data_IF_995434070986
#
_entry.id   IF_995434070986
#
_cell.length_a   1.000
_cell.length_b   1.000
_cell.length_c   1.000
_cell.angle_alpha   90.00
_cell.angle_beta   90.00
_cell.angle_gamma   90.00
#
_symmetry.space_group_name_H-M   'P 1'
#
loop_
_entity.id
_entity.type
_entity.pdbx_description
1 polymer ?
#
# COMPACT_ATOMS: atom_id res chain seq x y z
N UNK A 1 -8.86 16.19 -21.40
CA UNK A 1 -8.91 14.66 -21.77
C UNK A 1 -9.25 13.71 -20.29
N UNK A 2 -10.62 12.99 -20.82
CA UNK A 2 -10.66 11.76 -19.40
C UNK A 2 -9.88 10.49 -19.35
N UNK A 3 -9.15 10.25 -18.19
CA UNK A 3 -8.30 9.07 -18.34
C UNK A 3 -9.16 7.68 -18.77
N UNK A 4 -9.11 7.19 -19.73
CA UNK A 4 -9.56 5.97 -20.07
C UNK A 4 -9.37 4.93 -18.52
N UNK A 5 -9.91 4.81 -18.13
CA UNK A 5 -9.57 3.68 -16.91
C UNK A 5 -9.75 2.29 -17.97
N UNK A 6 -8.73 1.82 -18.33
CA UNK A 6 -8.03 0.61 -18.81
C UNK A 6 -9.05 -0.75 -17.76
N UNK A 7 -9.60 -1.36 -18.54
CA UNK A 7 -10.48 -2.51 -18.37
C UNK A 7 -9.21 -3.44 -17.06
N UNK A 8 -8.10 -3.08 -17.27
CA UNK A 8 -6.98 -4.00 -16.25
C UNK A 8 -6.55 -3.21 -15.19
N UNK A 9 -6.99 -1.78 -14.68
CA UNK A 9 -6.98 -0.50 -13.92
C UNK A 9 -8.33 -1.16 -12.79
N UNK A 10 -9.40 -1.28 -13.65
CA UNK A 10 -10.39 -1.75 -12.58
C UNK A 10 -10.36 -2.87 -12.38
N UNK A 11 -9.70 -3.96 -12.75
CA UNK A 11 -9.36 -4.95 -12.73
C UNK A 11 -8.45 -5.25 -11.36
N UNK A 12 -7.15 -4.46 -11.63
CA UNK A 12 -6.40 -4.51 -10.57
C UNK A 12 -7.28 -3.54 -9.15
N UNK A 13 -7.72 -2.78 -9.37
CA UNK A 13 -8.54 -2.07 -8.42
C UNK A 13 -9.28 -3.05 -7.28
N UNK A 14 -9.52 -3.90 -7.75
CA UNK A 14 -10.96 -5.06 -7.29
C UNK A 14 -10.32 -6.29 -6.44
N UNK A 15 -9.60 -6.51 -7.74
CA UNK A 15 -8.88 -8.17 -7.61
C UNK A 15 -7.51 -8.07 -6.52
N UNK A 16 -7.06 -7.44 -6.20
CA UNK A 16 -5.82 -7.21 -5.28
C UNK A 16 -6.61 -7.18 -4.11
N UNK A 17 -7.36 -5.74 -3.43
CA UNK A 17 -7.93 -6.01 -2.15
C UNK A 17 -8.88 -7.18 -1.74
N UNK A 18 -9.59 -7.70 -2.90
CA UNK A 18 -10.48 -9.22 -2.30
C UNK A 18 -9.34 -10.39 -2.00
N UNK A 19 -8.30 -10.38 -3.17
CA UNK A 19 -7.55 -10.93 -2.72
C UNK A 19 -6.60 -11.45 -1.54
N UNK A 20 -6.21 -10.06 -1.35
CA UNK A 20 -5.32 -9.88 0.00
C UNK A 20 -6.71 -9.80 1.49
N UNK A 21 -8.02 -9.60 0.86
CA UNK A 21 -8.79 -9.59 2.44
C UNK A 21 -8.78 -11.03 2.80
N UNK A 22 -9.21 -12.21 1.78
CA UNK A 22 -8.83 -13.28 1.94
C UNK A 22 -7.62 -14.40 2.41
N UNK A 23 -6.28 -14.01 1.39
CA UNK A 23 -4.80 -14.46 1.49
C UNK A 23 -4.17 -13.98 2.84
N UNK A 24 -4.27 -12.90 2.89
CA UNK A 24 -3.46 -12.42 4.04
C UNK A 24 -4.34 -12.90 5.67
N UNK A 25 -5.67 -12.81 6.22
CA UNK A 25 -5.26 -13.49 7.46
C UNK A 25 -5.55 -15.26 7.25
N UNK A 26 -5.37 -16.08 6.10
CA UNK A 26 -5.17 -17.37 5.64
C UNK A 26 -3.55 -17.73 6.25
N UNK A 27 -2.32 -16.74 6.11
CA UNK A 27 -1.13 -17.21 5.53
C UNK A 27 -0.31 -16.39 7.12
N UNK A 28 -1.62 -15.76 7.82
CA UNK A 28 -1.28 -14.91 8.82
C UNK A 28 -1.27 -16.12 9.74
N UNK A 29 -3.11 -16.99 10.26
CA UNK A 29 -2.91 -18.35 10.74
C UNK A 29 -1.91 -19.26 10.38
N UNK A 30 -1.39 -19.72 9.27
CA UNK A 30 -0.52 -20.67 8.97
C UNK A 30 0.91 -20.53 9.72
N UNK A 31 1.27 -18.83 10.00
CA UNK A 31 2.12 -18.18 10.59
C UNK A 31 2.14 -18.41 12.02
N UNK A 32 0.52 -18.74 12.89
CA UNK A 32 0.68 -19.13 14.37
C UNK A 32 0.05 -17.79 14.94
N UNK A 33 -0.84 -17.21 14.19
CA UNK A 33 -1.38 -16.27 14.25
C UNK A 33 -2.55 -16.05 14.96
N UNK A 34 -2.88 -15.63 16.12
CA UNK A 34 -4.19 -16.41 16.84
C UNK A 34 -5.34 -15.68 16.03
N UNK A 35 -6.45 -15.54 15.71
CA UNK A 35 -7.40 -15.75 15.63
C UNK A 35 -7.97 -14.36 15.80
N UNK A 36 -7.76 -14.10 17.77
CA UNK A 36 -8.31 -13.25 18.44
C UNK A 36 -7.37 -11.66 17.59
N UNK A 37 -6.28 -11.83 17.63
CA UNK A 37 -5.06 -11.10 17.00
C UNK A 37 -5.46 -10.12 15.45
N UNK A 38 -5.76 -11.19 14.80
CA UNK A 38 -6.26 -11.01 13.71
C UNK A 38 -7.29 -10.07 13.10
N UNK A 39 -8.67 -10.92 14.15
CA UNK A 39 -10.07 -9.51 14.21
C UNK A 39 -9.49 -8.58 14.79
N UNK A 40 -8.59 -8.32 15.81
CA UNK A 40 -8.54 -6.88 16.59
C UNK A 40 -7.45 -6.10 15.73
N UNK A 41 -6.77 -6.72 14.76
CA UNK A 41 -6.02 -6.16 13.86
C UNK A 41 -6.50 -5.49 11.95
N UNK A 42 -7.82 -6.09 11.96
CA UNK A 42 -8.37 -6.43 10.80
C UNK A 42 -8.89 -4.46 10.85
N UNK A 43 -9.35 -3.97 11.20
CA UNK A 43 -9.55 -2.29 10.87
C UNK A 43 -8.42 -1.88 9.87
N UNK A 44 -7.30 -2.42 10.12
CA UNK A 44 -5.94 -2.05 9.57
C UNK A 44 -6.02 -2.16 7.97
N UNK A 45 -6.17 -3.60 7.94
CA UNK A 45 -6.37 -4.46 6.52
C UNK A 45 -7.14 -3.34 5.47
N UNK A 46 -8.21 -3.63 6.72
CA UNK A 46 -9.54 -3.00 6.13
C UNK A 46 -9.54 -1.40 5.39
N UNK A 47 -8.92 -0.66 6.37
CA UNK A 47 -8.42 0.64 5.82
C UNK A 47 -7.72 0.42 4.66
N UNK A 48 -6.23 0.05 4.44
CA UNK A 48 -5.25 -0.22 4.06
C UNK A 48 -6.18 -0.20 2.48
N UNK A 49 -7.32 -1.85 2.90
CA UNK A 49 -7.98 -1.90 1.17
C UNK A 49 -8.75 -1.02 0.59
N UNK A 50 -9.33 -0.87 1.47
CA UNK A 50 -10.09 0.72 1.21
C UNK A 50 -9.44 1.92 0.39
N UNK A 51 -8.14 1.93 0.79
CA UNK A 51 -7.65 3.27 0.99
C UNK A 51 -7.00 3.19 -0.96
N UNK A 52 -6.10 1.79 -0.86
CA UNK A 52 -5.98 0.62 -2.13
C UNK A 52 -6.66 1.30 -3.32
N UNK A 53 -8.26 0.51 -2.71
CA UNK A 53 -8.84 0.52 -4.36
C UNK A 53 -9.55 2.36 -4.95
N UNK A 54 -9.75 3.53 -3.44
CA UNK A 54 -9.84 4.82 -3.82
C UNK A 54 -9.05 5.58 -4.44
N UNK A 55 -7.86 4.72 -4.04
CA UNK A 55 -6.40 5.94 -4.83
C UNK A 55 -6.47 5.77 -6.58
N UNK A 56 -6.97 4.93 -6.66
CA UNK A 56 -6.61 4.30 -8.63
C UNK A 56 -7.80 5.47 -9.30
N UNK A 57 -8.91 6.19 -8.68
CA UNK A 57 -9.83 6.99 -9.12
C UNK A 57 -9.41 8.55 -8.60
N UNK A 58 -8.35 8.77 -7.98
CA UNK A 58 -8.06 9.80 -7.36
C UNK A 58 -7.45 10.51 -8.88
N UNK A 59 -7.58 11.69 -9.14
CA UNK A 59 -6.71 12.11 -10.51
C UNK A 59 -5.46 12.83 -9.68
N UNK A 60 -4.46 12.33 -10.79
CA UNK A 60 -2.59 12.27 -10.33
C UNK A 60 -2.50 13.96 -10.98
N UNK A 61 -1.42 14.59 -10.64
CA UNK A 61 -0.85 16.03 -10.89
C UNK A 61 -0.31 15.25 -11.95
N UNK A 62 -0.27 16.31 -12.50
CA UNK A 62 1.40 16.48 -13.85
C UNK A 62 2.25 17.25 -12.62
N UNK A 63 3.27 15.95 -12.95
CA UNK A 63 5.12 16.19 -12.24
C UNK A 63 6.29 16.86 -13.30
N UNK A 64 6.01 17.62 -13.35
CA UNK A 64 7.24 18.47 -14.79
C UNK A 64 6.36 17.98 -16.30
N UNK A 65 5.13 18.13 -16.04
CA UNK A 65 4.61 17.81 -17.21
C UNK A 65 4.21 16.40 -17.92
N UNK A 66 4.87 15.34 -16.99
CA UNK A 66 4.08 14.12 -17.06
C UNK A 66 3.08 13.69 -16.29
N UNK A 67 2.53 13.21 -16.80
CA UNK A 67 1.20 12.41 -16.87
C UNK A 67 1.73 10.74 -15.67
N UNK A 68 1.82 11.37 -14.52
CA UNK A 68 2.18 10.36 -13.73
C UNK A 68 1.16 10.08 -12.85
N UNK A 69 1.07 8.60 -12.03
CA UNK A 69 0.35 7.91 -11.41
C UNK A 69 0.20 8.23 -9.57
N UNK A 70 1.13 9.76 -9.38
CA UNK A 70 2.11 10.03 -8.42
C UNK A 70 0.81 9.47 -6.81
N UNK A 71 -0.91 9.42 -7.52
CA UNK A 71 -1.71 9.95 -6.19
C UNK A 71 -1.80 8.35 -5.83
N UNK A 72 -2.05 7.26 -6.89
CA UNK A 72 -2.46 6.17 -6.97
C UNK A 72 -1.06 5.80 -6.38
N UNK A 73 0.37 5.82 -6.59
CA UNK A 73 1.41 5.12 -5.60
C UNK A 73 1.52 5.17 -4.29
N UNK A 74 1.24 6.99 -4.15
CA UNK A 74 1.89 7.78 -2.80
C UNK A 74 0.43 7.27 -1.81
N UNK A 75 -0.58 6.88 -2.71
CA UNK A 75 -2.01 6.52 -1.05
C UNK A 75 -1.87 5.04 -1.25
N UNK A 76 -1.99 3.99 -2.81
CA UNK A 76 -2.36 2.55 -2.86
C UNK A 76 -1.09 2.35 -3.11
N UNK A 77 -0.12 2.74 -2.77
CA UNK A 77 1.46 2.25 -2.84
C UNK A 77 1.83 2.22 -1.35
N UNK A 78 2.11 3.63 -1.28
CA UNK A 78 3.06 4.11 0.30
C UNK A 78 2.20 3.91 1.44
N UNK A 79 1.14 4.36 1.43
CA UNK A 79 0.11 5.09 2.96
C UNK A 79 -0.37 3.26 3.19
N UNK A 80 -0.77 2.72 1.86
CA UNK A 80 -1.27 1.43 1.31
C UNK A 80 -0.43 0.61 2.68
N UNK A 81 0.95 0.51 2.12
CA UNK A 81 1.70 -0.47 2.94
C UNK A 81 2.08 -0.28 4.44
N UNK A 82 2.19 1.09 4.38
CA UNK A 82 2.04 1.09 5.85
C UNK A 82 0.97 1.03 7.07
N UNK A 83 0.01 0.99 6.62
CA UNK A 83 -1.77 0.65 7.07
C UNK A 83 -1.26 -1.34 6.90
N UNK A 84 -0.71 -1.76 6.04
CA UNK A 84 -0.94 -3.47 5.96
C UNK A 84 0.19 -3.85 6.84
N UNK A 85 1.36 -2.81 6.90
CA UNK A 85 1.95 -3.13 8.04
C UNK A 85 1.59 -3.31 9.75
N UNK A 86 1.13 -2.30 10.23
CA UNK A 86 0.10 -2.35 11.24
C UNK A 86 -0.50 -3.46 11.16
N UNK A 87 -1.39 -3.75 10.26
CA UNK A 87 -2.14 -5.11 10.49
C UNK A 87 -0.86 -6.43 10.35
N UNK A 88 -0.45 -6.32 9.98
CA UNK A 88 0.83 -7.20 9.90
C UNK A 88 1.73 -7.87 11.59
N UNK A 89 1.91 -6.22 11.39
CA UNK A 89 3.15 -6.39 13.11
C UNK A 89 2.09 -6.64 14.20
N UNK A 90 0.57 -6.15 14.42
CA UNK A 90 -0.74 -6.35 15.57
C UNK A 90 -0.38 -7.77 15.59
N UNK A 91 -1.08 -8.52 14.45
CA UNK A 91 -1.62 -9.74 13.97
C UNK A 91 -0.80 -10.39 14.82
N UNK A 92 0.57 -10.74 14.13
CA UNK A 92 1.82 -11.24 14.94
C UNK A 92 2.70 -10.65 16.17
N UNK A 93 1.87 -9.60 16.86
CA UNK A 93 2.58 -9.33 17.97
C UNK A 93 3.49 -9.15 18.23
N UNK A 94 4.35 -8.34 17.15
CA UNK A 94 6.08 -8.22 16.34
C UNK A 94 6.19 -6.87 17.46
N UNK A 95 7.17 -7.28 18.33
CA UNK A 95 7.98 -6.09 18.81
C UNK A 95 9.15 -5.88 18.44
N UNK A 96 9.03 -4.76 17.23
CA UNK A 96 10.43 -4.43 17.13
C UNK A 96 10.75 -2.62 17.26
N UNK A 97 12.14 -2.49 17.59
CA UNK A 97 12.36 -0.84 17.53
C UNK A 97 11.66 -0.16 15.79
N UNK A 98 11.67 1.06 16.25
CA UNK A 98 10.65 2.02 15.70
C UNK A 98 11.62 2.11 14.29
N UNK A 99 12.92 2.02 14.77
CA UNK A 99 14.07 2.05 13.17
C UNK A 99 13.48 0.49 12.27
N UNK A 100 13.75 -0.42 12.87
CA UNK A 100 13.54 -1.27 12.44
C UNK A 100 12.20 -1.72 11.66
N UNK A 101 11.00 -1.05 12.09
CA UNK A 101 9.82 -0.73 11.50
C UNK A 101 9.83 0.10 10.31
N UNK A 102 10.74 1.10 10.26
CA UNK A 102 10.71 1.89 9.24
C UNK A 102 11.48 0.81 8.16
N UNK A 103 12.63 0.55 8.46
CA UNK A 103 13.77 -0.35 7.49
C UNK A 103 12.19 -1.51 6.74
N UNK A 104 11.70 -1.95 7.45
CA UNK A 104 10.67 -3.02 7.24
C UNK A 104 9.24 -2.62 6.26
N UNK A 105 9.08 -1.33 6.65
CA UNK A 105 7.90 -0.85 5.85
C UNK A 105 8.91 0.08 4.37
N UNK A 106 9.97 0.53 4.54
CA UNK A 106 10.32 0.60 3.58
C UNK A 106 11.08 -0.68 2.33
N UNK A 107 11.69 -1.56 3.02
CA UNK A 107 11.63 -2.59 2.03
C UNK A 107 10.32 -3.63 1.34
N UNK A 108 9.13 -3.29 2.43
CA UNK A 108 8.32 -3.77 1.70
C UNK A 108 7.57 -3.07 0.82
N UNK A 109 7.33 -1.72 0.93
CA UNK A 109 6.66 -0.63 -0.03
C UNK A 109 8.15 -0.83 -1.36
N UNK A 110 9.17 -0.81 -1.36
CA UNK A 110 10.45 -1.01 -2.48
C UNK A 110 9.76 -2.17 -3.05
N UNK A 111 9.57 -3.44 -2.15
CA UNK A 111 9.53 -4.72 -3.23
C UNK A 111 8.28 -4.72 -3.89
N UNK A 112 6.38 -4.15 -3.23
CA UNK A 112 5.54 -4.23 -3.83
C UNK A 112 5.71 -2.73 -5.15
N UNK A 113 6.64 -2.02 -5.00
CA UNK A 113 7.02 -0.83 -6.43
C UNK A 113 7.38 -1.92 -7.21
N UNK A 114 8.41 -2.28 -7.03
CA UNK A 114 9.47 -3.75 -7.86
C UNK A 114 8.18 -4.15 -9.14
N UNK A 115 7.24 -4.91 -7.88
CA UNK A 115 6.86 -5.83 -8.26
C UNK A 115 5.32 -5.39 -9.21
N UNK A 116 5.02 -3.59 -8.72
CA UNK A 116 4.45 -3.27 -9.79
C UNK A 116 5.24 -3.07 -11.12
N UNK A 117 6.28 -2.22 -10.94
CA UNK A 117 6.61 -2.35 -12.87
C UNK A 117 7.04 -3.50 -13.40
N UNK A 118 7.46 -3.90 -12.56
CA UNK A 118 7.38 -5.45 -13.63
C UNK A 118 5.92 -6.01 -13.92
N UNK A 119 5.32 -5.70 -13.32
CA UNK A 119 3.41 -6.12 -14.13
C UNK A 119 3.42 -5.13 -14.87
N UNK A 120 3.70 -3.99 -14.39
CA UNK A 120 3.18 -3.10 -15.87
C UNK A 120 4.24 -3.53 -17.40
N UNK A 121 5.65 -3.91 -17.37
CA UNK A 121 6.02 -3.83 -18.43
C UNK A 121 5.96 -5.27 -19.04
N UNK A 122 5.45 -6.37 -17.86
CA UNK A 122 4.73 -7.51 -18.55
C UNK A 122 3.56 -7.44 -19.36
N UNK A 123 2.53 -6.34 -19.05
CA UNK A 123 1.29 -6.33 -20.10
C UNK A 123 1.38 -5.45 -20.82
N UNK A 124 2.29 -4.56 -20.53
CA UNK A 124 2.74 -3.77 -22.39
C UNK A 124 3.27 -5.07 -23.12
N UNK A 125 4.49 -5.52 -22.87
CA UNK A 125 5.06 -6.45 -23.71
C UNK A 125 3.94 -7.74 -23.88
N UNK A 126 3.49 -8.28 -23.47
CA UNK A 126 2.45 -8.99 -24.05
C UNK A 126 0.87 -8.57 -24.82
N UNK A 127 0.86 -6.92 -25.15
CA UNK A 127 0.24 -6.00 -26.04
C UNK A 127 -0.79 -5.82 -24.96
N UNK A 128 -1.56 -6.23 -23.81
CA UNK A 128 -3.19 -6.26 -23.02
C UNK A 128 -3.55 -4.75 -22.67
N UNK A 129 -2.11 -3.88 -22.67
CA UNK A 129 -2.28 -2.33 -22.35
C UNK A 129 -1.39 -1.71 -23.12
N UNK A 130 -1.80 -0.40 -23.74
CA UNK A 130 -1.40 0.80 -24.14
C UNK A 130 -0.68 1.88 -23.20
N UNK A 131 0.32 1.75 -22.52
CA UNK A 131 0.52 2.72 -21.28
C UNK A 131 2.05 3.32 -22.13
N UNK A 132 2.62 4.26 -20.73
CA UNK A 132 4.14 4.81 -21.41
C UNK A 132 4.60 4.67 -20.14
N UNK A 133 5.76 3.99 -20.24
CA UNK A 133 6.56 2.87 -18.71
C UNK A 133 8.22 4.21 -18.62
N UNK A 134 7.54 5.64 -18.41
CA UNK A 134 8.21 6.17 -18.41
C UNK A 134 8.29 7.65 -16.97
N UNK A 135 7.21 6.99 -16.40
CA UNK A 135 7.27 7.56 -14.99
C UNK A 135 7.50 6.04 -13.79
N UNK A 136 8.40 5.42 -14.20
CA UNK A 136 8.77 4.55 -13.07
C UNK A 136 9.47 5.07 -11.93
N UNK A 137 10.50 6.28 -12.09
CA UNK A 137 11.34 6.53 -11.20
C UNK A 137 10.56 7.49 -10.00
N UNK A 138 9.41 8.27 -11.57
CA UNK A 138 8.05 8.99 -9.90
C UNK A 138 7.28 8.05 -9.11
N UNK A 139 6.76 6.82 -9.55
CA UNK A 139 6.44 5.78 -9.01
C UNK A 139 6.62 5.45 -7.79
N UNK A 140 7.98 4.93 -8.14
CA UNK A 140 8.88 4.32 -6.92
C UNK A 140 9.26 5.68 -5.84
N UNK A 141 9.39 7.13 -6.66
CA UNK A 141 9.34 8.05 -5.65
C UNK A 141 7.89 8.47 -4.72
N UNK A 142 6.87 8.48 -5.19
CA UNK A 142 5.68 8.56 -4.46
C UNK A 142 5.17 7.27 -3.59
N UNK A 143 5.89 6.04 -3.87
CA UNK A 143 5.52 4.92 -3.00
C UNK A 143 6.06 5.37 -1.82
N UNK A 144 7.74 5.56 -1.71
CA UNK A 144 8.59 5.90 -1.02
C UNK A 144 8.15 6.99 0.08
N UNK A 145 7.81 7.99 -0.15
CA UNK A 145 7.47 9.29 -0.17
C UNK A 145 6.09 9.14 0.80
N UNK A 146 4.98 8.35 0.27
CA UNK A 146 3.57 7.61 1.12
C UNK A 146 3.75 7.20 2.12
N UNK A 147 4.78 6.05 1.98
CA UNK A 147 5.34 4.88 3.10
C UNK A 147 5.77 6.02 4.28
N UNK A 148 7.28 6.42 4.07
CA UNK A 148 7.19 7.20 5.19
C UNK A 148 6.30 8.07 5.84
N UNK A 149 5.72 9.34 5.08
CA UNK A 149 4.88 10.39 5.95
C UNK A 149 3.67 9.35 6.34
N UNK A 150 3.18 8.28 5.77
CA UNK A 150 2.10 7.41 5.91
C UNK A 150 2.56 6.80 7.11
N UNK A 151 3.47 5.96 6.92
CA UNK A 151 3.97 5.75 9.04
C UNK A 151 4.39 6.72 10.08
N UNK A 152 4.88 7.77 9.33
CA UNK A 152 5.10 8.80 10.33
C UNK A 152 3.90 9.49 11.06
N UNK A 153 2.45 9.59 10.09
CA UNK A 153 1.69 9.99 10.88
C UNK A 153 0.66 8.71 11.80
N UNK A 154 1.18 7.50 11.05
CA UNK A 154 0.32 6.64 12.00
C UNK A 154 1.10 6.51 13.60
N UNK A 155 2.67 6.86 13.41
CA UNK A 155 2.97 6.59 14.78
C UNK A 155 2.65 8.05 15.63
N UNK A 156 2.71 9.13 15.04
CA UNK A 156 2.31 9.97 15.67
C UNK A 156 0.67 9.92 16.18
N UNK A 157 -0.16 9.62 15.55
CA UNK A 157 -1.12 9.36 15.99
C UNK A 157 -1.62 8.08 17.28
N UNK A 158 -0.96 7.14 17.10
CA UNK A 158 -0.17 6.17 17.88
C UNK A 158 0.26 6.49 19.27
N UNK A 159 1.11 7.20 19.38
CA UNK A 159 1.87 8.17 20.87
C UNK A 159 1.11 9.30 21.05
N UNK A 160 0.32 9.92 20.19
CA UNK A 160 -0.62 11.01 20.98
C UNK A 160 -1.85 10.05 21.53
N UNK A 161 -2.68 9.13 20.94
CA UNK A 161 -3.54 8.38 21.87
C UNK A 161 -2.99 7.76 22.94
N UNK A 162 -1.74 7.10 23.41
CA UNK A 162 -1.22 6.74 24.46
C UNK A 162 -1.37 7.72 25.77
N UNK A 163 -0.07 8.78 25.08
CA UNK A 163 -0.11 10.12 26.31
C UNK A 163 -1.24 10.32 26.80
N UNK A 164 -2.63 10.63 25.78
CA UNK A 164 -4.30 10.83 26.12
C UNK A 164 -4.77 9.67 27.14
N UNK A 165 -3.93 8.60 27.24
CA UNK A 165 -5.14 7.87 28.09
C UNK A 165 -3.85 7.49 29.66
N UNK A 166 -2.91 8.01 29.62
CA UNK A 166 -1.74 7.81 30.73
C UNK A 166 -2.19 9.27 32.04
N UNK A 167 -3.30 9.86 32.07
CA UNK A 167 -3.70 10.99 32.75
C UNK A 167 -4.72 10.82 33.71
#
# INVERSE_FOLDING_TARGET
MGQQISSVFVVVSIVVPVALFFIAPLMLRQSGASSQDIRRASPWLISALLLFGVAWYIPSPLVDGMATSWWTHFLGGGVFTAMLWQYLRRSLRLAISPWLELCVVFGLVSALGVSNELFELTVVKFGLVAMTLDDTAWDLAANSAGALIGHGVIVLLICARYRCTVK
#
